data_IF_149919111062
#
_entry.id   IF_149919111062
#
_cell.length_a   1.000
_cell.length_b   1.000
_cell.length_c   1.000
_cell.angle_alpha   90.00
_cell.angle_beta   90.00
_cell.angle_gamma   90.00
#
_symmetry.space_group_name_H-M   'P 1'
#
loop_
_entity.id
_entity.type
_entity.pdbx_description
1 polymer ?
#
# COMPACT_ATOMS: atom_id res chain seq x y z
N UNK A 1 -20.72 14.38 -1.90
CA UNK A 1 -19.85 14.09 -2.11
C UNK A 1 -20.08 12.61 -1.35
N UNK A 2 -18.66 11.21 -1.89
CA UNK A 2 -19.15 10.36 -0.70
C UNK A 2 -18.43 10.67 0.46
N UNK A 3 -19.30 10.02 1.16
CA UNK A 3 -19.57 9.81 2.67
C UNK A 3 -17.75 9.89 3.11
N UNK A 4 -17.16 10.51 4.16
CA UNK A 4 -16.09 10.14 4.79
C UNK A 4 -15.96 8.69 4.83
N UNK A 5 -16.50 7.74 5.44
CA UNK A 5 -16.72 6.13 5.46
C UNK A 5 -16.36 6.09 4.30
N UNK A 6 -17.24 6.22 2.95
CA UNK A 6 -17.09 5.42 1.37
C UNK A 6 -15.55 5.92 0.99
N UNK A 7 -14.90 6.96 1.15
CA UNK A 7 -13.37 7.28 1.35
C UNK A 7 -12.48 6.47 2.60
N UNK A 8 -12.70 6.72 3.32
CA UNK A 8 -12.03 5.77 4.35
C UNK A 8 -11.73 4.55 3.91
N UNK A 9 -12.89 3.73 3.69
CA UNK A 9 -12.70 1.97 3.24
C UNK A 9 -12.41 2.00 1.98
N UNK A 10 -12.58 2.88 0.74
CA UNK A 10 -11.95 3.00 -0.20
C UNK A 10 -9.99 2.90 -0.26
N UNK A 11 -9.76 3.68 0.87
CA UNK A 11 -8.07 4.05 1.21
C UNK A 11 -7.94 2.12 1.65
N UNK A 12 -8.77 1.86 2.45
CA UNK A 12 -8.29 0.71 3.31
C UNK A 12 -8.08 -0.84 2.40
N UNK A 13 -9.03 -0.72 1.49
CA UNK A 13 -9.27 -1.41 0.40
C UNK A 13 -8.34 -1.59 -0.59
N UNK A 14 -7.46 -0.34 -0.85
CA UNK A 14 -6.21 0.35 -1.72
C UNK A 14 -5.03 -0.62 -1.26
N UNK A 15 -5.13 -0.21 0.32
CA UNK A 15 -3.76 -1.31 1.08
C UNK A 15 -3.73 -2.41 1.26
N UNK A 16 -4.77 -2.98 1.50
CA UNK A 16 -5.18 -4.32 1.62
C UNK A 16 -4.84 -5.44 -0.03
N UNK A 17 -4.90 -4.65 -1.24
CA UNK A 17 -4.65 -4.77 -2.34
C UNK A 17 -3.44 -4.36 -2.12
N UNK A 18 -2.48 -3.66 -2.22
CA UNK A 18 -1.38 -3.61 -2.15
C UNK A 18 -0.27 -3.94 -1.15
N UNK A 19 -0.44 -4.19 0.16
CA UNK A 19 0.19 -5.40 0.76
C UNK A 19 0.03 -6.56 0.45
N UNK A 20 -1.07 -7.15 -0.19
CA UNK A 20 -1.20 -8.25 -0.75
C UNK A 20 0.20 -9.01 -2.56
N UNK A 21 -0.20 -7.51 -2.78
CA UNK A 21 0.64 -7.65 -3.78
C UNK A 21 2.15 -7.14 -3.38
N UNK A 22 2.61 -6.39 -2.75
CA UNK A 22 3.87 -6.66 -1.95
C UNK A 22 4.20 -8.19 -1.41
N UNK A 23 3.64 -9.03 -0.65
CA UNK A 23 3.44 -10.14 -0.25
C UNK A 23 4.05 -10.96 -1.70
N UNK A 24 3.40 -10.93 -2.16
CA UNK A 24 3.92 -11.73 -3.56
C UNK A 24 4.33 -11.45 -4.27
N UNK A 25 5.06 -10.23 -4.50
CA UNK A 25 6.11 -9.72 -5.29
C UNK A 25 7.50 -10.23 -4.65
N UNK A 26 7.33 -10.10 -2.89
CA UNK A 26 8.38 -10.73 -2.19
C UNK A 26 8.68 -12.32 -2.19
N UNK A 27 7.63 -13.41 -2.35
CA UNK A 27 7.29 -14.89 -2.53
C UNK A 27 8.03 -14.97 -3.44
N UNK A 28 7.72 -14.21 -5.02
CA UNK A 28 8.50 -14.45 -6.07
C UNK A 28 10.07 -13.75 -5.95
N UNK A 29 10.64 -13.14 -5.76
CA UNK A 29 11.75 -12.17 -5.51
C UNK A 29 12.29 -13.41 -4.83
N UNK A 30 11.85 -14.33 -3.61
CA UNK A 30 12.05 -15.12 -2.76
C UNK A 30 12.81 -16.55 -3.71
N UNK A 31 11.75 -16.42 -4.91
CA UNK A 31 11.98 -18.20 -5.72
C UNK A 31 12.41 -17.97 -7.06
N UNK A 32 12.98 -16.60 -7.18
CA UNK A 32 13.68 -16.34 -8.56
C UNK A 32 15.40 -15.89 -8.14
N UNK A 33 16.05 -17.29 -8.36
CA UNK A 33 17.59 -17.12 -8.47
C UNK A 33 17.91 -16.39 -9.80
N UNK A 34 17.75 -15.66 -10.43
CA UNK A 34 18.15 -15.44 -11.65
C UNK A 34 18.82 -13.63 -11.33
N UNK A 35 20.16 -13.31 -11.53
CA UNK A 35 20.42 -12.25 -10.98
C UNK A 35 19.96 -11.13 -12.06
N UNK A 36 19.30 -10.90 -13.05
CA UNK A 36 18.85 -9.67 -13.78
C UNK A 36 17.60 -9.65 -13.18
N UNK A 37 16.94 -10.59 -12.53
CA UNK A 37 15.86 -10.31 -12.29
C UNK A 37 15.69 -9.65 -10.57
N UNK A 38 16.65 -10.26 -9.77
CA UNK A 38 16.34 -8.93 -8.48
C UNK A 38 16.79 -7.54 -7.95
N UNK A 39 17.12 -6.98 -9.26
CA UNK A 39 17.09 -5.46 -8.76
C UNK A 39 15.85 -4.98 -9.49
N UNK A 40 15.52 -5.44 -10.70
CA UNK A 40 13.98 -4.76 -11.01
C UNK A 40 12.69 -5.50 -10.15
N UNK A 41 12.79 -6.47 -9.21
CA UNK A 41 11.96 -6.84 -8.52
C UNK A 41 12.36 -5.70 -7.30
N UNK A 42 13.45 -5.65 -6.78
CA UNK A 42 13.69 -4.71 -5.84
C UNK A 42 13.06 -3.68 -5.60
N UNK A 43 13.04 -3.05 -6.57
CA UNK A 43 13.06 -1.63 -7.34
C UNK A 43 11.11 -1.19 -7.11
N UNK A 44 10.62 -2.39 -7.96
CA UNK A 44 9.02 -2.96 -7.49
C UNK A 44 8.43 -2.95 -6.58
N UNK A 45 9.11 -4.23 -5.69
CA UNK A 45 8.98 -3.73 -4.04
C UNK A 45 9.05 -2.21 -3.26
N UNK A 46 10.29 -1.43 -3.40
CA UNK A 46 9.90 -0.07 -2.67
C UNK A 46 9.07 0.50 -3.62
N UNK A 47 8.86 0.80 -4.85
CA UNK A 47 7.81 1.43 -5.07
C UNK A 47 5.85 0.84 -4.41
N UNK A 48 5.82 0.24 -4.16
CA UNK A 48 4.78 -0.31 -3.93
C UNK A 48 4.84 -0.21 -2.23
N UNK A 49 5.81 -0.40 -1.51
CA UNK A 49 5.84 0.08 -0.07
C UNK A 49 6.10 1.52 0.36
N UNK A 50 6.50 2.56 -0.46
CA UNK A 50 6.33 3.82 -0.45
C UNK A 50 4.94 3.70 -0.92
N UNK A 51 3.94 3.62 -1.97
CA UNK A 51 2.93 3.39 -2.07
C UNK A 51 1.68 3.28 -0.95
N UNK A 52 2.14 2.06 -0.20
CA UNK A 52 1.29 1.80 1.15
C UNK A 52 1.24 2.57 2.12
N UNK A 53 2.74 2.86 2.24
CA UNK A 53 3.24 4.47 3.35
C UNK A 53 2.62 5.31 3.16
N UNK A 54 2.33 6.17 1.75
CA UNK A 54 1.23 7.03 1.30
C UNK A 54 0.31 6.47 1.89
N UNK A 55 -0.10 5.50 1.46
CA UNK A 55 -2.12 5.28 1.75
C UNK A 55 -2.26 5.30 3.08
N UNK A 56 -1.29 4.69 4.12
CA UNK A 56 -1.63 4.77 5.34
C UNK A 56 -1.85 6.00 5.89
N UNK A 57 -0.64 6.72 5.53
CA UNK A 57 -0.94 8.62 5.97
C UNK A 57 -1.92 9.06 5.48
N UNK A 58 -2.64 8.97 4.35
CA UNK A 58 -3.86 9.37 3.44
C UNK A 58 -5.08 8.67 4.88
N UNK A 59 -4.98 7.72 5.06
CA UNK A 59 -6.33 7.30 5.80
C UNK A 59 -5.61 7.71 7.18
N UNK A 60 -4.91 7.72 8.03
CA UNK A 60 -4.29 8.18 9.17
C UNK A 60 -4.40 10.01 9.38
N UNK A 61 -4.77 10.56 8.33
CA UNK A 61 -5.07 11.73 7.82
C UNK A 61 -6.33 11.90 7.64
N UNK A 62 -7.12 11.50 6.91
CA UNK A 62 -8.77 11.42 7.00
C UNK A 62 -9.27 11.09 8.61
N UNK A 63 -8.43 9.90 9.19
CA UNK A 63 -9.08 9.62 10.72
C UNK A 63 -8.90 10.84 11.45
N UNK A 64 -7.42 11.30 11.85
CA UNK A 64 -7.22 13.07 12.29
C UNK A 64 -8.64 13.86 12.03
N UNK A 65 -9.02 14.24 10.67
CA UNK A 65 -9.70 14.96 10.56
C UNK A 65 -11.34 14.70 11.17
N UNK A 66 -11.73 14.18 11.40
CA UNK A 66 -12.92 12.78 11.41
C UNK A 66 -12.94 12.91 12.91
N UNK A 67 -12.14 13.10 13.79
CA UNK A 67 -11.65 12.58 15.19
C UNK A 67 -11.89 14.07 15.88
N UNK A 68 -11.43 15.23 14.79
CA UNK A 68 -11.40 16.42 15.06
C UNK A 68 -12.62 17.34 14.42
N UNK A 69 -13.40 16.95 14.07
CA UNK A 69 -14.93 16.97 13.90
C UNK A 69 -15.95 16.91 14.67
N UNK A 70 -15.77 15.95 15.57
CA UNK A 70 -16.28 15.62 17.05
C UNK A 70 -16.30 16.93 18.37
#
# INVERSE_FOLDING_TARGET
MPSEDIRLAEIERQIAVTAANLRELIEQAASYSVATSEELVGQRIDDQAARLESLIRRREELLRSRAGED
#
